data_IF_678673045668
#
_entry.id   IF_678673045668
#
_cell.length_a   1.000
_cell.length_b   1.000
_cell.length_c   1.000
_cell.angle_alpha   90.00
_cell.angle_beta   90.00
_cell.angle_gamma   90.00
#
_symmetry.space_group_name_H-M   'P 1'
#
loop_
_entity.id
_entity.type
_entity.pdbx_description
1 polymer ?
#
# COMPACT_ATOMS: atom_id res chain seq x y z
N UNK A 1 -16.61 -4.18 16.04
CA UNK A 1 -16.33 -3.99 14.78
C UNK A 1 -15.40 -5.32 14.61
N UNK A 2 -15.49 -5.89 13.81
CA UNK A 2 -14.73 -6.96 12.97
C UNK A 2 -13.16 -6.77 12.58
N UNK A 3 -11.87 -6.90 12.90
CA UNK A 3 -10.96 -6.75 12.67
C UNK A 3 -10.58 -6.24 11.00
N UNK A 4 -9.58 -5.45 11.07
CA UNK A 4 -9.24 -4.24 9.38
C UNK A 4 -8.21 -5.69 8.87
N UNK A 5 -8.20 -5.61 7.52
CA UNK A 5 -6.80 -6.34 6.88
C UNK A 5 -5.93 -5.09 6.47
N UNK A 6 -4.93 -5.25 6.23
CA UNK A 6 -3.74 -4.65 5.87
C UNK A 6 -3.03 -5.37 5.84
N UNK A 7 -2.33 -5.72 4.26
CA UNK A 7 -1.41 -7.08 4.27
C UNK A 7 -0.92 -6.27 2.43
N UNK A 8 0.47 -6.41 2.48
CA UNK A 8 1.14 -5.90 1.28
C UNK A 8 2.23 -6.88 0.95
N UNK A 9 2.00 -7.57 -0.43
CA UNK A 9 2.70 -8.73 -0.83
C UNK A 9 3.80 -8.13 -2.01
N UNK A 10 5.09 -8.04 -1.87
CA UNK A 10 6.09 -7.72 -3.17
C UNK A 10 6.83 -8.28 -3.37
N UNK A 11 7.21 -8.09 -4.79
CA UNK A 11 7.94 -8.87 -5.49
C UNK A 11 8.89 -8.25 -6.26
N UNK A 12 10.09 -8.04 -5.72
CA UNK A 12 10.94 -6.99 -6.52
C UNK A 12 12.37 -6.52 -6.51
N UNK A 13 12.93 -5.88 -6.74
CA UNK A 13 14.71 -5.84 -6.22
C UNK A 13 15.44 -5.52 -5.37
N UNK A 14 16.11 -5.21 -4.49
CA UNK A 14 16.70 -4.87 -3.45
C UNK A 14 17.16 -3.47 -3.88
N UNK A 15 17.03 -2.67 -3.81
CA UNK A 15 18.17 -1.06 -4.61
C UNK A 15 18.82 -0.57 -3.60
N UNK A 16 18.71 -0.28 -2.43
CA UNK A 16 19.46 -0.31 -1.12
C UNK A 16 19.53 -1.47 -0.42
N UNK A 17 20.58 -1.90 0.12
CA UNK A 17 20.91 -3.13 1.28
C UNK A 17 20.25 -2.48 2.40
N UNK A 18 20.05 -3.63 3.35
CA UNK A 18 19.17 -3.23 4.83
C UNK A 18 20.32 -2.36 5.55
N UNK A 19 20.10 -1.26 5.98
CA UNK A 19 20.63 -0.19 7.02
C UNK A 19 20.45 -0.73 8.37
N UNK A 20 21.03 -1.57 9.09
CA UNK A 20 20.93 -1.93 10.47
C UNK A 20 20.90 -0.89 11.24
N UNK A 21 20.07 -0.52 12.33
CA UNK A 21 20.07 0.69 13.04
C UNK A 21 19.29 -0.14 14.63
N UNK A 22 19.83 0.57 15.80
CA UNK A 22 19.28 0.07 16.78
C UNK A 22 18.38 1.57 17.39
N UNK A 23 17.10 1.30 17.78
CA UNK A 23 16.26 2.34 18.65
C UNK A 23 16.91 2.65 20.26
N UNK A 24 16.32 3.68 20.68
CA UNK A 24 16.94 3.73 22.31
C UNK A 24 16.20 2.55 23.12
N UNK A 25 15.27 1.79 22.87
CA UNK A 25 15.12 0.70 23.61
C UNK A 25 15.75 -0.69 22.73
N UNK A 26 16.98 -0.34 22.01
CA UNK A 26 17.96 -1.63 21.92
C UNK A 26 17.37 -2.34 20.70
N UNK A 27 16.23 -1.87 20.24
CA UNK A 27 15.75 -3.02 19.17
C UNK A 27 16.29 -2.86 18.01
N UNK A 28 16.16 -3.84 17.35
CA UNK A 28 16.91 -3.76 15.99
C UNK A 28 16.22 -3.00 15.01
N UNK A 29 16.47 -2.57 14.34
CA UNK A 29 15.47 -2.01 12.66
C UNK A 29 16.51 -1.99 11.40
N UNK A 30 15.79 -2.87 10.49
CA UNK A 30 16.86 -2.41 9.38
C UNK A 30 15.67 -1.98 8.15
N UNK A 31 15.92 -0.88 7.12
CA UNK A 31 15.64 -0.05 6.15
C UNK A 31 15.96 -0.09 5.34
N UNK A 32 15.12 -0.11 4.12
CA UNK A 32 16.41 -0.84 2.75
C UNK A 32 14.90 -0.24 1.93
N UNK A 33 15.13 0.26 0.37
CA UNK A 33 14.14 0.36 -0.86
C UNK A 33 14.38 -0.80 -1.33
N UNK A 34 13.10 -1.66 -1.92
CA UNK A 34 12.39 -2.51 -2.45
C UNK A 34 12.02 -1.55 -3.80
N UNK A 35 12.65 -2.24 -4.94
CA UNK A 35 11.54 -1.89 -6.67
C UNK A 35 10.68 -2.35 -6.92
N UNK A 36 9.67 -2.20 -7.87
CA UNK A 36 8.61 -3.16 -8.34
C UNK A 36 8.44 -2.52 -10.11
N UNK A 37 8.87 -2.87 -11.10
CA UNK A 37 8.80 -2.84 -12.04
C UNK A 37 7.47 -3.22 -12.67
N UNK A 38 6.73 -1.99 -13.57
CA UNK A 38 5.60 -2.47 -14.31
C UNK A 38 5.52 -2.31 -15.78
N UNK A 39 5.25 -2.87 -16.52
CA UNK A 39 5.05 -2.52 -18.24
C UNK A 39 3.45 -2.59 -18.29
N UNK A 40 3.09 -1.52 -19.75
CA UNK A 40 1.83 -1.31 -20.04
C UNK A 40 1.50 -0.44 -21.24
N UNK A 41 0.96 -1.50 -21.68
CA UNK A 41 0.16 -0.83 -23.51
C UNK A 41 -0.82 0.14 -23.31
N UNK A 42 -0.21 1.43 -23.97
CA UNK A 42 -1.45 2.50 -23.56
C UNK A 42 -2.45 2.65 -24.80
N UNK A 43 -3.88 3.04 -24.88
CA UNK A 43 -4.89 2.84 -25.81
C UNK A 43 -4.11 3.30 -27.17
N UNK A 44 -3.29 3.89 -27.07
CA UNK A 44 -2.69 4.55 -28.35
C UNK A 44 -1.16 3.51 -29.07
N UNK A 45 -1.24 2.20 -28.26
CA UNK A 45 -0.70 1.09 -28.73
C UNK A 45 1.09 1.51 -27.94
N UNK A 46 1.21 2.81 -27.34
CA UNK A 46 2.61 2.78 -27.08
C UNK A 46 2.89 1.89 -25.65
N UNK A 47 4.06 1.07 -25.51
CA UNK A 47 4.31 0.62 -24.42
C UNK A 47 4.89 1.92 -23.72
N UNK A 48 4.72 2.27 -22.25
CA UNK A 48 5.19 2.55 -21.30
C UNK A 48 5.17 2.15 -20.00
N UNK A 49 6.34 2.43 -19.13
CA UNK A 49 7.30 1.46 -18.05
C UNK A 49 7.14 2.42 -16.83
N UNK A 50 6.97 1.52 -15.62
CA UNK A 50 7.03 2.58 -14.58
C UNK A 50 7.88 1.55 -13.21
N UNK A 51 8.50 2.32 -12.87
CA UNK A 51 9.20 1.96 -11.36
C UNK A 51 8.55 2.32 -10.34
N UNK A 52 8.18 1.69 -9.30
CA UNK A 52 7.76 2.16 -8.29
C UNK A 52 8.59 1.72 -7.02
N UNK A 53 9.08 2.33 -6.04
CA UNK A 53 10.13 1.97 -5.06
C UNK A 53 8.99 2.03 -3.35
N UNK A 54 9.49 0.88 -2.93
CA UNK A 54 9.03 0.51 -1.50
C UNK A 54 9.80 1.07 -0.55
N UNK A 55 9.61 1.48 0.05
CA UNK A 55 10.61 1.38 1.27
C UNK A 55 9.99 0.49 2.79
N UNK A 56 10.92 -0.07 2.52
CA UNK A 56 10.99 -1.77 3.34
C UNK A 56 11.75 -1.41 4.72
N UNK A 57 10.50 -1.45 6.39
CA UNK A 57 11.18 -1.83 7.13
C UNK A 57 11.20 -2.78 8.44
N UNK A 58 12.10 -3.75 8.32
CA UNK A 58 11.67 -4.78 9.27
C UNK A 58 12.44 -4.45 10.21
N UNK A 59 11.89 -5.50 11.56
CA UNK A 59 12.41 -5.10 12.88
C UNK A 59 13.05 -6.21 13.85
N UNK A 60 13.48 -6.40 14.49
CA UNK A 60 14.11 -7.26 15.45
C UNK A 60 14.94 -8.46 14.66
N UNK A 61 14.69 -9.46 15.21
CA UNK A 61 15.41 -10.75 14.12
C UNK A 61 15.30 -10.94 12.45
N UNK A 62 14.13 -10.30 12.20
CA UNK A 62 14.48 -10.29 10.59
C UNK A 62 14.72 -8.89 10.51
N UNK A 63 15.46 -7.70 10.93
CA UNK A 63 15.94 -7.06 10.70
C UNK A 63 17.10 -7.43 10.74
N UNK A 64 18.13 -8.11 11.81
CA UNK A 64 19.04 -9.08 11.71
C UNK A 64 20.07 -9.59 10.78
N UNK A 65 18.52 -10.49 9.86
CA UNK A 65 18.76 -11.56 9.16
C UNK A 65 19.04 -10.54 7.88
N UNK A 66 17.99 -9.69 7.30
CA UNK A 66 18.24 -9.07 6.43
C UNK A 66 19.00 -8.27 5.95
N UNK A 67 19.72 -7.38 7.04
CA UNK A 67 21.10 -6.66 7.02
C UNK A 67 22.57 -7.75 6.58
N UNK A 68 22.14 -8.72 7.40
CA UNK A 68 23.37 -9.59 6.70
C UNK A 68 23.77 -10.30 5.50
N UNK A 69 22.14 -10.77 4.95
CA UNK A 69 21.64 -11.80 3.71
C UNK A 69 21.11 -10.94 2.53
N UNK A 70 20.60 -9.77 2.00
CA UNK A 70 20.06 -8.88 1.22
C UNK A 70 21.38 -8.37 0.91
N UNK A 71 21.29 -8.47 -0.24
CA UNK A 71 22.15 -7.54 -1.39
C UNK A 71 21.67 -6.79 -2.18
N UNK A 72 22.38 -5.60 -2.87
CA UNK A 72 21.93 -4.58 -4.02
C UNK A 72 21.28 -5.90 -5.36
N UNK A 73 20.96 -5.01 -5.86
CA UNK A 73 20.11 -5.84 -6.87
C UNK A 73 19.73 -7.64 -7.12
N UNK A 74 19.48 -7.81 -5.28
CA UNK A 74 18.77 -9.45 -5.20
C UNK A 74 17.13 -9.01 -5.32
N UNK A 75 16.52 -10.22 -5.95
CA UNK A 75 15.16 -10.73 -6.05
C UNK A 75 14.47 -10.97 -4.59
N UNK A 76 13.84 -10.22 -4.19
CA UNK A 76 13.08 -10.22 -2.90
C UNK A 76 11.93 -10.55 -2.60
N UNK A 77 11.27 -11.52 -2.18
CA UNK A 77 9.67 -11.42 -1.87
C UNK A 77 9.70 -11.07 -1.01
N UNK A 78 8.56 -9.67 -0.06
CA UNK A 78 8.27 -9.14 0.79
C UNK A 78 6.59 -9.69 1.06
N UNK A 79 6.60 -9.70 2.62
CA UNK A 79 5.17 -9.18 3.09
C UNK A 79 5.64 -8.60 3.81
N UNK A 80 4.02 -7.99 4.20
CA UNK A 80 3.95 -7.15 5.44
C UNK A 80 2.66 -6.30 5.05
N UNK A 81 2.74 -5.08 6.13
CA UNK A 81 1.52 -3.96 6.32
C UNK A 81 2.23 -2.84 6.12
N UNK A 82 1.03 -2.05 5.78
CA UNK A 82 1.39 -0.28 5.57
C UNK A 82 1.11 0.27 6.84
N UNK A 83 1.98 1.44 7.02
CA UNK A 83 2.30 2.61 8.32
C UNK A 83 3.15 3.40 7.44
N UNK A 84 1.92 4.58 6.95
CA UNK A 84 2.13 5.75 7.10
C UNK A 84 2.61 6.63 8.40
N UNK A 85 4.36 6.77 8.51
CA UNK A 85 4.57 7.76 9.39
C UNK A 85 4.68 8.97 8.86
N UNK A 86 4.72 10.17 9.82
CA UNK A 86 4.82 11.52 10.04
C UNK A 86 5.60 12.28 10.58
N UNK A 87 6.30 13.06 10.46
CA UNK A 87 7.16 14.18 10.86
C UNK A 87 7.24 15.40 10.61
N UNK A 88 7.50 16.49 11.28
CA UNK A 88 7.98 17.97 11.27
C UNK A 88 9.34 18.10 10.58
N UNK A 89 9.44 18.53 9.46
CA UNK A 89 10.86 18.90 8.88
C UNK A 89 11.64 20.12 9.48
N UNK A 90 12.78 19.49 9.89
CA UNK A 90 13.75 21.17 9.75
C UNK A 90 12.85 22.96 9.74
N UNK A 91 11.93 22.70 9.09
CA UNK A 91 11.12 24.04 8.67
C UNK A 91 9.43 23.49 9.18
N UNK A 92 9.66 22.71 10.22
CA UNK A 92 8.05 22.86 11.05
C UNK A 92 6.53 22.41 9.51
N UNK A 93 7.54 21.83 8.22
CA UNK A 93 6.11 21.08 7.47
C UNK A 93 5.93 19.72 8.00
N UNK A 94 4.79 19.56 8.03
CA UNK A 94 4.43 17.81 7.81
C UNK A 94 5.27 17.09 6.71
N UNK A 95 5.60 16.25 6.59
CA UNK A 95 5.96 15.09 5.88
C UNK A 95 5.41 13.70 6.43
N UNK A 96 5.37 13.11 5.68
CA UNK A 96 4.42 11.77 5.37
C UNK A 96 5.11 10.67 4.89
N UNK A 97 5.41 9.42 4.92
CA UNK A 97 6.10 8.69 4.32
C UNK A 97 5.20 7.54 4.49
N UNK A 98 4.60 6.47 3.21
CA UNK A 98 4.62 5.26 4.08
C UNK A 98 5.35 4.23 3.20
N UNK A 99 5.20 3.37 4.50
CA UNK A 99 6.63 2.15 4.54
C UNK A 99 5.83 1.10 4.98
N UNK A 100 6.68 -0.27 4.70
CA UNK A 100 5.95 -1.60 4.28
C UNK A 100 6.69 -2.09 5.49
N UNK A 101 5.86 -2.36 6.70
CA UNK A 101 6.46 -3.29 7.96
C UNK A 101 6.74 -4.30 7.99
N UNK A 102 7.80 -5.33 7.35
CA UNK A 102 7.85 -6.52 6.62
C UNK A 102 8.03 -7.62 7.91
N UNK A 103 6.56 -8.72 7.74
CA UNK A 103 6.70 -9.48 8.55
C UNK A 103 7.06 -10.78 7.94
N UNK A 104 7.56 -10.74 6.88
CA UNK A 104 8.04 -11.59 5.86
C UNK A 104 9.23 -11.41 4.41
N UNK A 105 10.58 -11.52 4.77
CA UNK A 105 11.30 -11.22 3.45
C UNK A 105 11.91 -12.67 3.57
N UNK A 106 11.83 -12.81 1.43
CA UNK A 106 12.73 -14.48 1.72
C UNK A 106 13.07 -14.23 -0.23
N UNK A 107 14.62 -13.71 0.13
CA UNK A 107 15.21 -14.15 -1.47
C UNK A 107 14.97 -14.85 -1.80
N UNK A 108 14.58 -14.79 -3.49
CA UNK A 108 14.23 -15.67 -3.91
C UNK A 108 14.99 -16.50 -5.33
N UNK A 109 16.75 -16.05 -4.96
CA UNK A 109 17.69 -16.83 -5.22
C UNK A 109 18.41 -17.29 -4.17
N UNK A 110 19.20 -18.65 -4.89
CA UNK A 110 20.04 -19.28 -3.81
C UNK A 110 21.22 -18.88 -3.96
N UNK A 111 21.65 -17.94 -3.97
CA UNK A 111 22.97 -17.34 -3.25
C UNK A 111 24.74 -17.66 -4.00
N UNK A 112 24.13 -17.65 -5.41
CA UNK A 112 25.54 -18.24 -6.22
C UNK A 112 25.61 -17.97 -7.86
N UNK A 113 24.38 -17.43 -8.14
CA UNK A 113 24.69 -16.73 -9.88
C UNK A 113 23.81 -15.26 -9.74
N UNK A 114 25.09 -14.14 -10.60
CA UNK A 114 24.86 -13.23 -10.24
C UNK A 114 23.20 -13.08 -11.78
N UNK A 115 22.37 -12.30 -11.20
CA UNK A 115 21.62 -12.14 -12.06
C UNK A 115 21.94 -12.00 -12.85
N UNK A 116 21.28 -12.47 -14.73
CA UNK A 116 22.08 -12.16 -15.69
C UNK A 116 21.21 -10.52 -15.98
N UNK A 117 21.90 -9.61 -16.39
CA UNK A 117 21.16 -8.45 -16.89
C UNK A 117 20.19 -9.06 -17.36
N UNK A 118 18.38 -8.16 -16.74
CA UNK A 118 17.18 -8.74 -17.92
C UNK A 118 17.80 -8.46 -19.42
N UNK A 119 17.72 -9.21 -20.01
CA UNK A 119 17.72 -9.55 -21.75
C UNK A 119 16.83 -8.05 -21.73
N UNK A 120 17.54 -6.87 -22.94
CA UNK A 120 16.61 -5.61 -23.69
C UNK A 120 15.66 -6.32 -24.12
N UNK A 121 14.27 -5.79 -23.39
CA UNK A 121 13.01 -6.28 -23.24
C UNK A 121 12.08 -7.36 -22.66
N UNK A 122 12.65 -8.23 -22.11
CA UNK A 122 12.01 -8.54 -20.88
C UNK A 122 12.12 -8.04 -19.44
N UNK A 123 11.08 -7.80 -18.85
CA UNK A 123 11.20 -7.86 -17.78
C UNK A 123 10.64 -8.48 -16.47
N UNK A 124 11.44 -8.86 -15.86
CA UNK A 124 11.31 -9.73 -14.35
C UNK A 124 10.16 -10.07 -13.51
N UNK A 125 9.13 -10.90 -13.91
CA UNK A 125 7.88 -10.69 -12.81
C UNK A 125 8.43 -10.00 -11.55
N UNK A 126 7.34 -9.01 -11.55
CA UNK A 126 7.51 -8.19 -10.34
C UNK A 126 6.11 -8.26 -9.94
N UNK A 127 5.61 -8.36 -8.48
CA UNK A 127 4.43 -7.95 -8.19
C UNK A 127 4.19 -7.23 -7.22
N UNK A 128 2.68 -6.70 -6.81
CA UNK A 128 2.80 -5.31 -6.39
C UNK A 128 1.63 -5.40 -6.16
N UNK A 129 1.08 -6.23 -5.21
CA UNK A 129 -0.39 -6.76 -4.37
C UNK A 129 -0.59 -5.97 -3.22
N UNK A 130 -1.39 -5.05 -2.59
CA UNK A 130 -2.12 -4.78 -1.64
C UNK A 130 -3.69 -5.17 -1.12
N UNK A 131 -4.04 -5.46 -0.07
CA UNK A 131 -5.31 -6.45 0.50
C UNK A 131 -5.65 -5.39 1.41
N UNK A 132 -6.63 -4.99 1.76
CA UNK A 132 -7.21 -4.28 2.43
C UNK A 132 -8.76 -4.30 2.64
N UNK A 133 -9.25 -4.49 4.69
CA UNK A 133 -10.41 -4.47 4.49
C UNK A 133 -10.65 -3.32 5.55
N UNK A 134 -11.71 -2.44 5.22
CA UNK A 134 -11.79 -1.70 6.23
C UNK A 134 -13.03 -0.57 6.19
N UNK A 135 -13.43 0.37 6.75
CA UNK A 135 -14.62 1.07 6.39
C UNK A 135 -14.20 2.35 5.74
N UNK A 136 -15.32 2.82 4.61
CA UNK A 136 -15.27 4.12 4.35
C UNK A 136 -15.55 5.49 4.88
N UNK A 137 -13.99 5.98 4.99
CA UNK A 137 -14.23 7.69 6.07
C UNK A 137 -15.23 8.62 5.64
N UNK A 138 -15.60 8.43 4.45
CA UNK A 138 -16.29 9.95 3.17
C UNK A 138 -17.50 8.93 2.45
N UNK A 139 -18.12 9.87 1.48
CA UNK A 139 -18.98 8.96 0.61
C UNK A 139 -17.81 8.90 -0.77
N UNK A 140 -17.72 7.88 -1.88
CA UNK A 140 -16.92 8.20 -2.63
C UNK A 140 -17.38 9.02 -3.51
N UNK A 141 -16.03 9.73 -3.75
CA UNK A 141 -15.75 10.89 -5.03
C UNK A 141 -15.90 10.56 -6.49
N UNK A 142 -16.64 10.77 -7.77
CA UNK A 142 -16.57 9.80 -9.12
C UNK A 142 -16.02 11.37 -9.64
N UNK A 143 -15.11 11.16 -10.71
CA UNK A 143 -14.81 12.35 -11.83
C UNK A 143 -14.74 11.69 -13.46
N UNK A 144 -14.52 12.40 -14.17
CA UNK A 144 -14.23 11.63 -15.30
C UNK A 144 -12.80 12.22 -16.12
N UNK A 145 -11.83 11.24 -16.72
CA UNK A 145 -10.97 12.40 -17.08
C UNK A 145 -11.27 12.52 -18.53
N UNK A 146 -10.49 13.62 -18.82
CA UNK A 146 -10.72 14.45 -20.06
C UNK A 146 -10.96 13.30 -21.37
N UNK A 147 -10.19 12.11 -21.07
CA UNK A 147 -11.13 11.27 -22.42
C UNK A 147 -12.14 10.05 -21.93
N UNK A 148 -12.88 10.66 -21.08
CA UNK A 148 -14.51 9.99 -20.32
C UNK A 148 -14.06 9.07 -19.70
N UNK A 149 -13.01 8.37 -19.14
CA UNK A 149 -13.11 7.30 -18.63
C UNK A 149 -13.51 7.93 -16.97
N UNK A 150 -14.21 6.99 -16.34
CA UNK A 150 -14.99 7.32 -14.99
C UNK A 150 -13.62 6.73 -14.12
N UNK A 151 -13.44 7.73 -12.90
CA UNK A 151 -12.01 7.65 -11.66
C UNK A 151 -12.99 8.16 -10.92
N UNK A 152 -13.04 7.05 -9.36
CA UNK A 152 -14.15 7.37 -8.43
C UNK A 152 -12.63 7.25 -7.13
N UNK A 153 -12.89 7.79 -6.50
CA UNK A 153 -11.68 8.04 -4.80
C UNK A 153 -12.61 8.46 -3.64
N UNK A 154 -11.70 6.96 -3.13
CA UNK A 154 -12.35 7.28 -1.79
C UNK A 154 -11.39 7.23 -0.69
N UNK A 155 -11.31 7.28 0.74
CA UNK A 155 -10.79 6.70 2.47
C UNK A 155 -11.01 5.54 2.60
N UNK A 156 -10.20 4.53 2.96
CA UNK A 156 -10.74 3.51 3.38
C UNK A 156 -9.68 3.32 4.92
N UNK A 157 -10.38 3.26 6.29
CA UNK A 157 -9.65 2.98 7.31
C UNK A 157 -9.55 1.47 7.58
N UNK A 158 -8.44 1.15 8.03
CA UNK A 158 -8.08 -0.07 8.38
C UNK A 158 -7.14 -0.46 9.62
N UNK A 159 -8.45 -0.86 10.35
CA UNK A 159 -7.66 -1.20 11.88
C UNK A 159 -7.20 -2.20 12.12
N UNK A 160 -5.85 -1.95 12.49
CA UNK A 160 -5.13 -3.31 12.99
C UNK A 160 -4.95 -3.37 14.75
N UNK A 161 -5.53 -4.76 15.13
CA UNK A 161 -5.35 -5.05 16.66
C UNK A 161 -3.95 -5.54 16.86
N UNK A 162 -3.02 -5.29 18.13
CA UNK A 162 -2.53 -6.49 18.76
C UNK A 162 -2.10 -6.52 19.70
N UNK A 163 -1.27 -7.27 20.40
CA UNK A 163 -0.92 -7.23 22.32
C UNK A 163 0.21 -6.62 22.19
N UNK A 164 0.59 -5.77 23.42
CA UNK A 164 1.82 -5.26 23.48
C UNK A 164 3.04 -6.03 23.74
N UNK A 165 4.10 -6.08 23.81
CA UNK A 165 4.94 -7.11 25.08
C UNK A 165 4.87 -6.27 26.36
N UNK A 166 4.42 -5.11 26.72
CA UNK A 166 4.41 -4.96 28.00
C UNK A 166 2.94 -5.09 28.77
N UNK A 167 2.19 -6.03 27.61
CA UNK A 167 0.63 -6.03 28.19
C UNK A 167 -0.62 -4.74 27.73
N UNK A 168 -1.74 -5.29 26.97
CA UNK A 168 -2.59 -4.66 27.11
C UNK A 168 -2.67 -4.72 25.36
N UNK A 169 -4.16 -4.41 25.09
CA UNK A 169 -4.04 -4.39 23.67
C UNK A 169 -4.29 -3.26 22.51
N UNK A 170 -3.04 -2.87 21.47
CA UNK A 170 -3.34 -1.82 21.23
C UNK A 170 -4.17 -2.08 19.55
N UNK A 171 -3.90 -0.78 19.36
CA UNK A 171 -4.81 -0.35 17.97
C UNK A 171 -3.89 0.23 17.14
N UNK A 172 -3.56 0.36 15.67
CA UNK A 172 -3.41 1.64 14.69
C UNK A 172 -4.59 1.52 13.91
N UNK A 173 -4.74 2.44 13.33
CA UNK A 173 -5.75 3.07 12.49
C UNK A 173 -4.54 3.51 11.10
N UNK A 174 -4.93 2.86 9.59
CA UNK A 174 -4.18 3.15 8.71
C UNK A 174 -5.25 3.69 7.86
N UNK A 175 -4.85 4.92 6.74
CA UNK A 175 -5.97 5.53 6.07
C UNK A 175 -5.32 5.49 4.66
N UNK A 176 -6.14 4.97 3.70
CA UNK A 176 -6.04 4.11 2.54
C UNK A 176 -6.39 5.44 1.72
N UNK A 177 -6.16 6.31 0.74
CA UNK A 177 -6.56 7.04 -0.50
C UNK A 177 -6.65 5.48 -1.65
N UNK A 178 -8.07 4.94 -1.89
CA UNK A 178 -8.31 4.19 -3.12
C UNK A 178 -8.79 5.03 -4.03
N UNK A 179 -8.13 4.13 -5.26
CA UNK A 179 -8.71 4.99 -6.48
C UNK A 179 -9.29 3.70 -7.67
N UNK A 180 -10.34 3.93 -7.84
CA UNK A 180 -10.99 2.81 -8.72
C UNK A 180 -11.53 3.24 -10.18
N UNK A 181 -10.85 2.72 -11.23
CA UNK A 181 -11.16 3.10 -12.76
C UNK A 181 -12.48 2.35 -13.16
N UNK A 182 -13.14 2.84 -14.20
CA UNK A 182 -14.06 2.84 -15.33
C UNK A 182 -15.15 2.44 -14.15
N UNK A 183 -15.65 1.13 -15.37
CA UNK A 183 -16.80 0.05 -14.37
C UNK A 183 -16.35 -0.07 -12.95
N UNK A 184 -15.65 -0.19 -12.41
CA UNK A 184 -15.14 -0.55 -11.01
C UNK A 184 -15.31 1.02 -10.35
N UNK A 185 -14.90 2.18 -10.69
CA UNK A 185 -15.33 3.20 -10.56
C UNK A 185 -17.13 3.42 -10.32
N UNK A 186 -17.65 2.72 -11.31
CA UNK A 186 -18.97 2.75 -11.43
C UNK A 186 -19.76 2.26 -10.61
N UNK A 187 -19.53 1.26 -10.17
CA UNK A 187 -19.81 0.06 -9.02
C UNK A 187 -19.20 0.97 -7.75
N UNK A 188 -18.26 1.26 -7.43
CA UNK A 188 -18.01 2.06 -6.12
C UNK A 188 -18.59 3.27 -5.98
N UNK A 189 -18.95 4.61 -6.67
CA UNK A 189 -20.12 5.08 -6.78
C UNK A 189 -21.29 4.69 -6.11
N UNK A 190 -21.92 3.54 -7.02
CA UNK A 190 -23.52 3.19 -7.19
C UNK A 190 -23.58 2.64 -5.51
N UNK A 191 -22.60 1.77 -5.10
CA UNK A 191 -22.62 1.28 -4.11
C UNK A 191 -22.46 1.23 -2.61
N UNK A 192 -21.20 2.10 -2.98
CA UNK A 192 -20.72 2.67 -1.11
C UNK A 192 -21.08 3.85 -1.10
N UNK A 193 -21.11 4.38 0.49
CA UNK A 193 -21.28 5.29 1.33
C UNK A 193 -20.59 5.48 2.57
N UNK A 194 -20.12 6.23 3.30
CA UNK A 194 -19.18 6.28 4.36
C UNK A 194 -20.18 5.55 4.80
N UNK A 195 -18.52 5.17 5.88
CA UNK A 195 -19.26 3.47 6.91
C UNK A 195 -19.56 2.55 6.29
N UNK A 196 -19.61 2.09 5.05
CA UNK A 196 -19.72 1.12 4.31
C UNK A 196 -17.85 0.32 4.47
N UNK A 197 -18.17 -0.62 4.98
CA UNK A 197 -17.04 -1.43 4.95
C UNK A 197 -16.71 -2.89 3.75
N UNK A 198 -15.54 -2.54 3.42
CA UNK A 198 -15.39 -3.13 2.27
C UNK A 198 -13.66 -4.00 1.68
N UNK A 199 -13.61 -4.99 1.26
CA UNK A 199 -12.60 -5.36 0.89
C UNK A 199 -11.50 -4.81 0.01
N UNK A 200 -10.80 -4.31 -0.54
CA UNK A 200 -10.00 -3.67 -1.72
C UNK A 200 -8.98 -5.01 -1.94
N UNK A 201 -8.39 -4.87 -3.07
CA UNK A 201 -7.26 -6.22 -3.83
C UNK A 201 -6.79 -4.63 -4.87
N UNK A 202 -5.65 -4.25 -5.26
CA UNK A 202 -4.87 -3.57 -6.17
C UNK A 202 -3.58 -3.63 -5.91
N UNK A 203 -2.84 -2.32 -6.56
CA UNK A 203 -1.41 -1.85 -6.48
C UNK A 203 -1.20 -0.89 -5.65
N UNK A 204 -0.03 -0.48 -5.05
CA UNK A 204 0.39 1.04 -4.69
C UNK A 204 1.24 1.62 -5.85
N UNK A 205 0.40 3.14 -6.11
CA UNK A 205 0.97 3.73 -6.74
C UNK A 205 1.05 5.16 -6.15
N UNK A 206 2.84 5.49 -6.48
CA UNK A 206 3.00 7.00 -6.00
C UNK A 206 2.42 7.88 -7.34
N UNK A 207 1.74 9.02 -6.69
CA UNK A 207 1.82 9.87 -8.20
C UNK A 207 2.38 11.78 -7.24
N UNK A 208 3.19 12.27 -8.34
CA UNK A 208 3.87 13.66 -8.11
C UNK A 208 2.70 14.37 -8.90
N UNK A 209 2.44 15.16 -7.96
CA UNK A 209 2.12 16.57 -8.84
C UNK A 209 2.78 17.99 -7.85
N UNK A 210 2.72 18.94 -8.82
CA UNK A 210 3.39 20.38 -8.51
C UNK A 210 1.94 21.29 -8.37
N UNK A 211 1.74 21.90 -6.88
CA UNK A 211 0.80 22.91 -6.43
C UNK A 211 1.26 24.14 -6.75
N UNK A 212 0.35 25.45 -7.22
CA UNK A 212 0.42 26.60 -8.03
C UNK A 212 1.56 27.35 -7.06
N UNK A 213 2.05 26.75 -5.85
CA UNK A 213 3.36 27.54 -5.25
C UNK A 213 4.68 26.88 -5.71
N UNK A 214 4.94 25.70 -6.70
CA UNK A 214 5.86 25.75 -6.77
C UNK A 214 6.12 24.50 -6.19
N UNK A 215 5.20 23.94 -5.29
CA UNK A 215 6.07 23.26 -4.34
C UNK A 215 5.47 21.27 -5.04
N UNK A 216 6.11 20.46 -5.49
CA UNK A 216 6.28 19.49 -5.42
C UNK A 216 5.34 18.25 -4.10
N UNK A 217 4.25 17.67 -4.45
CA UNK A 217 3.28 16.80 -3.85
C UNK A 217 3.55 15.83 -4.01
N UNK A 218 3.58 14.58 -3.10
CA UNK A 218 3.69 13.11 -3.57
C UNK A 218 2.41 13.00 -2.91
N UNK A 219 1.63 11.50 -3.08
CA UNK A 219 0.45 10.81 -2.76
C UNK A 219 0.50 9.17 -3.09
N UNK A 220 0.56 8.50 -2.25
CA UNK A 220 0.55 6.87 -2.74
C UNK A 220 -0.87 6.36 -2.46
N UNK A 221 -1.20 6.10 -3.62
CA UNK A 221 -2.68 5.44 -3.81
C UNK A 221 -2.90 3.90 -3.82
N UNK A 222 -4.01 3.57 -3.66
CA UNK A 222 -4.28 1.75 -3.15
C UNK A 222 -5.64 2.29 -5.22
N UNK A 223 -4.50 1.66 -6.29
CA UNK A 223 -5.69 1.32 -7.30
C UNK A 223 -6.21 0.00 -7.42
N UNK A 224 -7.25 0.21 -7.06
CA UNK A 224 -8.67 -0.99 -6.70
C UNK A 224 -8.02 -1.32 -8.22
N UNK A 225 -7.98 -2.75 -8.00
CA UNK A 225 -8.38 -3.74 -9.10
C UNK A 225 -9.23 -4.73 -9.11
N UNK A 226 -9.80 -4.73 -7.54
CA UNK A 226 -11.15 -5.47 -7.25
C UNK A 226 -11.55 -5.06 -5.27
N UNK A 227 -12.90 -4.95 -5.79
CA UNK A 227 -13.72 -4.28 -4.92
C UNK A 227 -14.53 -5.23 -4.37
N UNK A 228 -15.20 -5.97 -2.96
CA UNK A 228 -15.82 -6.56 -2.55
C UNK A 228 -16.88 -5.90 -1.58
N UNK A 229 -18.01 -5.65 -1.43
CA UNK A 229 -18.75 -5.04 0.07
C UNK A 229 -19.10 -6.02 1.10
N UNK A 230 -18.69 -5.92 2.49
CA UNK A 230 -18.45 -6.82 3.36
C UNK A 230 -20.06 -5.91 4.52
N UNK A 231 -20.84 -7.25 4.61
CA UNK A 231 -22.21 -6.82 5.31
C UNK A 231 -23.42 -6.30 4.60
N UNK A 232 -24.18 -6.56 5.40
CA UNK A 232 -25.95 -6.76 4.77
C UNK A 232 -25.72 -5.29 3.28
N UNK A 233 -26.56 -6.04 2.23
CA UNK A 233 -27.06 -5.26 1.02
C UNK A 233 -27.91 -3.99 1.91
N UNK A 234 -27.54 -2.82 1.69
CA UNK A 234 -28.54 -1.76 2.43
C UNK A 234 -30.32 -2.46 2.25
N UNK A 235 -31.08 -2.71 2.92
CA UNK A 235 -32.28 -3.11 2.30
C UNK A 235 -32.88 -1.85 1.69
N UNK A 236 -33.29 -1.62 0.53
CA UNK A 236 -34.70 -0.53 0.53
C UNK A 236 -35.64 -0.21 0.95
N UNK A 237 -35.82 -0.50 2.17
CA UNK A 237 -36.87 0.32 3.17
C UNK A 237 -36.08 0.37 4.41
N UNK A 238 -36.23 1.49 5.54
CA UNK A 238 -35.34 2.01 6.61
C UNK A 238 -37.06 1.63 7.38
N UNK A 239 -36.62 0.48 8.20
CA UNK A 239 -37.59 0.09 9.62
C UNK A 239 -36.47 0.78 10.08
N UNK A 240 -36.17 1.66 11.32
CA UNK A 240 -35.48 1.60 12.43
C UNK A 240 -36.17 1.04 13.19
N UNK A 241 -35.92 -0.30 14.00
CA UNK A 241 -35.65 -1.14 14.58
C UNK A 241 -35.63 -0.49 16.01
N UNK A 242 -36.74 -0.11 16.81
CA UNK A 242 -36.98 0.75 18.23
C UNK A 242 -36.73 -0.60 19.39
N UNK A 243 -36.08 -1.30 19.30
CA UNK A 243 -36.02 -2.67 20.63
C UNK A 243 -35.07 -2.58 21.35
N UNK A 244 -34.89 -1.31 21.75
CA UNK A 244 -33.74 -1.42 22.64
C UNK A 244 -33.80 0.23 23.51
N UNK A 245 -34.53 0.48 24.21
CA UNK A 245 -34.31 0.97 25.19
C UNK A 245 -34.36 0.54 26.13
#
# INVERSE_FOLDING_TARGET
MGRGLNKVTLIGFVERPPELRYTNEGQAVAAFSLSTHRRWTTNAGETRQATEWFHIVAWGKLAKVASRQLKEHQRLYAEGHLQTRSWADAYGQRQSRTEVVASKLIPLENGHTPVPPIPDGEMPLCLNRVMVIGNLGRDPEMRYTPGGQAVTSFSLAATRTWSSPHGGRRDATEWFHVVAWGSLAEICKQYLSKGRRVYVEGELRTRGWEHPDGRRHFRTELVASEMIILGPRPTANGDFDERFQ
#
